data_IF_676799821032
#
_entry.id   IF_676799821032
#
_cell.length_a   1.000
_cell.length_b   1.000
_cell.length_c   1.000
_cell.angle_alpha   90.00
_cell.angle_beta   90.00
_cell.angle_gamma   90.00
#
_symmetry.space_group_name_H-M   'P 1'
#
loop_
_entity.id
_entity.type
_entity.pdbx_description
1 polymer ?
#
# COMPACT_ATOMS: atom_id res chain seq x y z
N UNK A 1 4.21 40.78 -14.88
CA UNK A 1 4.50 39.19 -14.77
C UNK A 1 4.43 39.04 -13.13
N UNK A 2 3.19 37.94 -12.94
CA UNK A 2 3.01 38.02 -11.83
C UNK A 2 3.34 35.80 -11.34
N UNK A 3 4.23 36.17 -10.42
CA UNK A 3 5.14 35.31 -10.37
C UNK A 3 4.28 34.14 -10.16
N UNK A 4 4.83 33.15 -10.60
CA UNK A 4 3.56 32.06 -10.44
C UNK A 4 3.84 30.86 -9.16
N UNK A 5 4.50 31.72 -7.78
CA UNK A 5 4.75 31.48 -6.55
C UNK A 5 3.49 30.30 -6.23
N UNK A 6 2.46 31.07 -6.35
CA UNK A 6 1.13 30.09 -6.22
C UNK A 6 0.69 28.70 -6.77
N UNK A 7 1.34 28.57 -7.54
CA UNK A 7 1.48 27.39 -8.60
C UNK A 7 2.78 26.44 -7.68
N UNK A 8 3.36 26.78 -7.37
CA UNK A 8 4.70 26.19 -7.10
C UNK A 8 4.45 25.92 -5.49
N UNK A 9 3.73 26.44 -4.91
CA UNK A 9 2.87 26.38 -3.76
C UNK A 9 2.06 24.97 -3.65
N UNK A 10 0.98 25.33 -4.51
CA UNK A 10 0.14 24.15 -4.56
C UNK A 10 0.66 22.64 -5.07
N UNK A 11 1.75 22.79 -5.70
CA UNK A 11 2.29 21.53 -6.42
C UNK A 11 3.33 20.95 -4.78
N UNK A 12 3.81 21.85 -4.60
CA UNK A 12 4.61 21.34 -3.05
C UNK A 12 3.37 20.70 -1.46
N UNK A 13 2.65 21.74 -1.88
CA UNK A 13 1.55 21.02 -0.98
C UNK A 13 1.04 19.32 -1.67
N UNK A 14 0.49 19.48 -2.49
CA UNK A 14 0.11 18.28 -3.37
C UNK A 14 1.00 17.01 -3.39
N UNK A 15 2.34 17.47 -3.12
CA UNK A 15 3.72 16.14 -3.21
C UNK A 15 3.98 16.13 -1.74
N UNK A 16 3.07 16.58 -0.92
CA UNK A 16 3.33 16.58 0.62
C UNK A 16 1.73 15.66 1.11
N UNK A 17 0.57 15.91 0.76
CA UNK A 17 -0.26 15.57 0.74
C UNK A 17 -0.85 13.49 0.02
N UNK A 18 -0.01 13.49 -1.49
CA UNK A 18 0.03 12.41 -1.75
C UNK A 18 0.53 11.41 -0.72
N UNK A 19 -0.64 10.17 0.10
CA UNK A 19 -0.56 8.87 0.12
C UNK A 19 0.46 7.88 0.05
N UNK A 20 1.49 8.26 0.39
CA UNK A 20 2.42 7.42 0.29
C UNK A 20 2.12 5.85 1.00
N UNK A 21 2.20 5.03 -0.26
CA UNK A 21 1.77 3.91 0.05
C UNK A 21 2.41 3.27 1.66
N UNK A 22 2.08 3.61 2.63
CA UNK A 22 2.32 2.83 3.55
C UNK A 22 2.41 1.55 3.94
N UNK A 23 3.35 0.64 3.58
CA UNK A 23 3.41 -0.84 3.40
C UNK A 23 3.59 -0.98 4.86
N UNK A 24 2.77 -1.01 5.55
CA UNK A 24 2.60 -1.72 7.04
C UNK A 24 2.88 -3.28 6.84
N UNK A 25 4.07 -3.36 7.56
CA UNK A 25 4.25 -4.64 7.84
C UNK A 25 3.40 -5.23 8.76
N UNK A 26 2.22 -5.22 9.06
CA UNK A 26 1.37 -5.79 9.90
C UNK A 26 0.66 -6.88 9.41
N UNK A 27 0.94 -7.69 10.03
CA UNK A 27 0.97 -9.48 9.68
C UNK A 27 -0.34 -9.56 9.93
N UNK A 28 -1.05 -10.04 8.83
CA UNK A 28 -2.48 -10.45 9.31
C UNK A 28 -2.54 -11.70 10.37
N UNK A 29 -3.59 -11.81 11.23
CA UNK A 29 -3.59 -13.08 11.76
C UNK A 29 -4.13 -13.67 10.91
N UNK A 30 -3.34 -15.44 10.79
CA UNK A 30 -3.88 -16.40 9.98
C UNK A 30 -5.13 -17.02 9.85
N UNK A 31 -5.65 -17.07 8.88
CA UNK A 31 -7.04 -17.82 8.78
C UNK A 31 -7.04 -18.38 7.94
N UNK A 32 -7.47 -20.13 8.32
CA UNK A 32 -7.75 -21.15 6.86
C UNK A 32 -8.71 -20.43 5.88
N UNK A 33 -8.87 -21.02 4.53
CA UNK A 33 -9.52 -20.83 3.60
C UNK A 33 -9.28 -19.27 3.28
N UNK A 34 -8.80 -18.35 3.49
CA UNK A 34 -8.84 -16.96 3.24
C UNK A 34 -7.87 -16.44 2.35
N UNK A 35 -8.47 -15.50 1.58
CA UNK A 35 -7.58 -15.62 0.19
C UNK A 35 -6.28 -14.52 0.71
N UNK A 36 -4.66 -14.97 0.42
CA UNK A 36 -3.97 -13.53 -0.01
C UNK A 36 -3.23 -13.10 -1.00
N UNK A 37 -3.17 -12.19 -1.30
CA UNK A 37 -2.38 -11.74 -2.86
C UNK A 37 -1.03 -11.58 -2.82
N UNK A 38 0.09 -12.39 -3.43
CA UNK A 38 1.52 -12.24 -3.94
C UNK A 38 1.35 -11.11 -4.12
N UNK A 39 2.71 -9.91 -2.88
CA UNK A 39 2.63 -8.80 -2.80
C UNK A 39 3.59 -8.58 -4.49
N UNK A 40 4.64 -9.97 -5.00
CA UNK A 40 5.74 -10.05 -5.76
C UNK A 40 4.87 -9.91 -7.54
N UNK A 41 3.75 -10.99 -7.51
CA UNK A 41 3.05 -11.27 -8.89
C UNK A 41 1.57 -11.07 -8.78
N UNK A 42 0.87 -10.82 -7.80
CA UNK A 42 -0.32 -10.48 -8.00
C UNK A 42 -1.06 -11.44 -7.76
N UNK A 43 -0.78 -12.82 -7.38
CA UNK A 43 -1.37 -13.94 -7.80
C UNK A 43 -2.13 -14.02 -6.23
N UNK A 44 -3.78 -14.78 -6.23
CA UNK A 44 -4.34 -14.90 -5.49
C UNK A 44 -4.08 -16.54 -4.96
N UNK A 45 -4.25 -16.99 -3.05
CA UNK A 45 -3.95 -18.10 -3.01
C UNK A 45 -4.68 -18.04 -2.33
N UNK A 46 -5.26 -19.47 -1.82
CA UNK A 46 -6.16 -19.50 -0.26
C UNK A 46 -4.78 -20.11 1.00
N UNK A 47 -5.02 -19.95 1.81
CA UNK A 47 -4.18 -20.09 3.29
C UNK A 47 -4.94 -21.65 3.58
N UNK A 48 -3.46 -22.11 3.62
CA UNK A 48 -3.60 -23.90 4.06
C UNK A 48 -4.62 -23.85 5.61
N UNK A 49 -5.00 -25.23 5.76
CA UNK A 49 -6.17 -25.36 6.80
C UNK A 49 -4.08 -25.33 8.29
N UNK A 50 -3.42 -25.78 7.88
CA UNK A 50 -2.79 -26.33 9.26
C UNK A 50 -1.05 -25.25 8.18
N UNK A 51 -0.73 -24.98 8.94
CA UNK A 51 0.72 -24.42 9.09
C UNK A 51 1.77 -25.71 9.09
N UNK A 52 2.88 -26.12 8.37
CA UNK A 52 3.22 -27.42 8.18
C UNK A 52 3.85 -28.01 9.51
N UNK A 53 4.05 -28.93 9.80
CA UNK A 53 5.47 -29.38 11.02
C UNK A 53 6.41 -28.38 11.58
#
# INVERSE_FOLDING_TARGET
MKRPASVLLLLAWLLLFLPSCASTKVAKEWKPGDTVICPHCGREFPLPEKLGP
#
